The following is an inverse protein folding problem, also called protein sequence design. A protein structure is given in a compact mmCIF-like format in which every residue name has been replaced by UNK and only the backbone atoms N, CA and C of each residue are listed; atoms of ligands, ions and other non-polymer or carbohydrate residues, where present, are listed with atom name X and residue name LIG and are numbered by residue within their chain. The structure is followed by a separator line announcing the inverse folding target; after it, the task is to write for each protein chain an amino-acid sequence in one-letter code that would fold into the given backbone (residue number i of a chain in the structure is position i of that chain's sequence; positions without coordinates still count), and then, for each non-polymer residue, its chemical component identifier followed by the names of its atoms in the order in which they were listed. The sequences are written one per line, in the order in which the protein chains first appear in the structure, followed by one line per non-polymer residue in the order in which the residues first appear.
data_IF_629977439292
#
_entry.id   IF_629977439292
#
_cell.length_a   1.000
_cell.length_b   1.000
_cell.length_c   1.000
_cell.angle_alpha   90.00
_cell.angle_beta   90.00
_cell.angle_gamma   90.00
#
_symmetry.space_group_name_H-M   'P 1'
#
loop_
_entity.id
_entity.type
_entity.pdbx_description
1 polymer ?
#
# COMPACT_ATOMS: atom_id res chain seq x y z
N UNK A 1 48.43 -10.81 3.13
CA UNK A 1 48.71 -10.88 2.16
C UNK A 1 46.73 -11.21 1.30
N UNK A 2 46.17 -10.68 0.54
CA UNK A 2 45.27 -10.91 0.83
C UNK A 2 44.86 -12.32 -0.57
N UNK A 3 44.48 -12.97 -0.09
CA UNK A 3 43.82 -14.27 -1.20
C UNK A 3 43.14 -13.65 -1.74
N UNK A 4 43.30 -13.97 -3.50
CA UNK A 4 42.36 -13.31 -4.61
C UNK A 4 41.40 -14.26 -4.64
N UNK A 5 40.34 -13.87 -4.44
CA UNK A 5 38.90 -14.12 -4.12
C UNK A 5 38.59 -15.30 -5.80
N UNK A 6 38.70 -16.21 -5.31
CA UNK A 6 38.32 -17.50 -6.62
C UNK A 6 37.44 -17.69 -6.39
N UNK A 7 36.39 -17.54 -5.76
CA UNK A 7 34.95 -17.60 -5.77
C UNK A 7 33.89 -17.17 -7.01
N UNK A 8 32.67 -17.03 -6.51
CA UNK A 8 31.64 -16.12 -7.32
C UNK A 8 31.68 -14.57 -7.26
N UNK A 9 31.65 -13.65 -8.42
CA UNK A 9 31.99 -12.45 -8.35
C UNK A 9 30.98 -11.62 -8.50
N UNK A 10 29.91 -12.10 -8.70
CA UNK A 10 28.35 -11.43 -8.86
C UNK A 10 27.25 -12.73 -9.01
N UNK A 11 26.39 -12.17 -8.44
CA UNK A 11 24.60 -12.67 -8.57
C UNK A 11 24.46 -12.12 -10.10
N UNK A 12 23.87 -12.86 -10.71
CA UNK A 12 23.12 -12.78 -11.79
C UNK A 12 22.46 -14.02 -12.99
N UNK A 13 21.87 -13.88 -13.46
CA UNK A 13 20.74 -14.53 -14.11
C UNK A 13 21.47 -15.97 -14.72
N UNK A 14 21.08 -16.72 -14.79
CA UNK A 14 21.37 -18.47 -14.47
C UNK A 14 20.17 -19.21 -15.38
N UNK A 15 20.55 -19.36 -16.65
CA UNK A 15 19.75 -20.25 -17.62
C UNK A 15 19.59 -21.95 -17.39
N UNK A 16 18.58 -22.54 -17.66
CA UNK A 16 18.49 -23.75 -18.03
C UNK A 16 19.72 -24.35 -19.47
N UNK A 17 19.25 -23.35 -20.27
CA UNK A 17 19.43 -22.74 -21.44
C UNK A 17 21.18 -22.70 -21.67
N UNK A 18 22.07 -22.34 -20.50
CA UNK A 18 23.22 -22.30 -20.38
C UNK A 18 24.09 -23.06 -20.15
N UNK A 19 25.45 -23.39 -21.15
CA UNK A 19 26.37 -23.98 -21.46
C UNK A 19 26.54 -24.87 -20.22
N UNK A 20 26.69 -26.02 -19.68
CA UNK A 20 27.56 -26.31 -18.69
C UNK A 20 28.73 -26.14 -18.90
N UNK A 21 28.79 -25.70 -17.08
CA UNK A 21 30.52 -24.87 -16.98
C UNK A 21 30.75 -25.92 -15.63
N UNK A 22 31.65 -26.85 -15.98
CA UNK A 22 32.48 -28.14 -15.20
C UNK A 22 31.47 -29.32 -15.20
N UNK A 23 31.20 -29.93 -14.26
CA UNK A 23 30.44 -30.69 -13.55
C UNK A 23 28.89 -30.68 -13.25
N UNK A 24 28.75 -29.64 -13.29
CA UNK A 24 27.40 -29.25 -12.32
C UNK A 24 25.98 -28.99 -13.15
N UNK A 25 25.25 -29.34 -12.82
CA UNK A 25 23.91 -29.61 -13.53
C UNK A 25 23.21 -28.13 -12.71
N UNK A 26 22.98 -26.23 -13.17
CA UNK A 26 22.26 -25.46 -12.32
C UNK A 26 20.93 -26.26 -11.90
N UNK A 27 20.40 -26.31 -10.76
CA UNK A 27 19.12 -26.01 -10.40
C UNK A 27 17.92 -25.81 -11.51
N UNK A 28 16.69 -26.64 -11.34
CA UNK A 28 15.63 -26.31 -12.00
C UNK A 28 15.48 -25.34 -11.63
N UNK A 29 14.78 -23.88 -12.30
CA UNK A 29 14.31 -22.77 -11.62
C UNK A 29 12.58 -23.11 -11.73
N UNK A 30 12.59 -22.15 -10.93
CA UNK A 30 10.98 -22.95 -10.04
C UNK A 30 9.87 -22.21 -11.40
N UNK A 31 9.90 -21.35 -12.35
CA UNK A 31 9.58 -21.18 -13.49
C UNK A 31 10.36 -20.78 -14.49
N UNK A 32 10.30 -21.42 -15.17
CA UNK A 32 11.44 -21.86 -16.69
C UNK A 32 11.87 -20.47 -17.22
N UNK A 33 12.31 -19.84 -18.10
CA UNK A 33 13.36 -20.76 -17.81
C UNK A 33 15.18 -20.61 -17.18
N UNK A 34 15.02 -19.29 -15.71
CA UNK A 34 16.14 -19.13 -15.68
C UNK A 34 15.54 -18.40 -13.83
N UNK A 35 17.12 -18.43 -13.22
CA UNK A 35 16.71 -17.86 -12.00
C UNK A 35 18.08 -16.85 -11.15
N UNK A 36 17.99 -16.48 -10.44
CA UNK A 36 19.08 -15.72 -9.80
C UNK A 36 19.86 -16.66 -9.36
N UNK A 37 21.20 -16.66 -9.34
CA UNK A 37 22.08 -17.08 -8.31
C UNK A 37 23.92 -16.19 -8.64
N UNK A 38 24.73 -17.49 -7.93
CA UNK A 38 25.74 -16.96 -7.84
C UNK A 38 26.33 -17.34 -8.76
N UNK A 39 27.22 -16.37 -10.09
CA UNK A 39 28.03 -16.70 -10.81
C UNK A 39 29.36 -16.46 -10.93
N UNK A 40 30.65 -17.42 -11.63
CA UNK A 40 30.33 -18.39 -11.57
C UNK A 40 29.88 -19.13 -10.74
N UNK A 41 29.13 -20.61 -11.26
CA UNK A 41 28.31 -21.23 -10.56
C UNK A 41 29.70 -22.68 -10.20
N UNK A 42 30.79 -22.73 -11.17
CA UNK A 42 31.51 -23.96 -11.16
C UNK A 42 32.44 -23.07 -12.26
N UNK A 43 34.35 -23.37 -11.78
CA UNK A 43 35.33 -23.23 -12.81
C UNK A 43 35.19 -24.30 -13.79
N UNK A 44 35.40 -24.08 -14.92
CA UNK A 44 35.81 -24.92 -16.35
C UNK A 44 36.58 -26.25 -15.76
N UNK A 45 37.18 -26.17 -14.87
CA UNK A 45 38.28 -27.29 -14.33
C UNK A 45 37.43 -28.14 -13.73
N UNK A 46 35.97 -28.03 -13.04
CA UNK A 46 35.69 -28.65 -12.11
C UNK A 46 35.67 -28.06 -11.08
N UNK A 47 36.48 -27.44 -10.98
CA UNK A 47 36.59 -26.63 -9.25
C UNK A 47 35.20 -25.82 -8.49
N UNK A 48 34.54 -26.25 -7.79
CA UNK A 48 33.60 -25.73 -6.76
C UNK A 48 34.06 -24.13 -6.51
N UNK A 49 34.00 -23.70 -7.39
CA UNK A 49 34.27 -22.11 -7.05
C UNK A 49 33.27 -21.30 -6.32
N UNK A 50 31.98 -21.98 -6.17
CA UNK A 50 31.21 -21.31 -5.26
C UNK A 50 31.93 -21.55 -3.11
N UNK A 51 32.12 -22.74 -3.50
CA UNK A 51 32.46 -23.25 -2.11
C UNK A 51 33.74 -22.06 -1.52
N UNK A 52 34.19 -21.68 -2.57
CA UNK A 52 35.46 -20.80 -2.39
C UNK A 52 34.96 -19.38 -1.34
N UNK A 53 36.01 -19.04 -0.80
CA UNK A 53 35.47 -17.29 -0.42
C UNK A 53 35.52 -16.29 -1.14
N UNK A 54 34.23 -15.65 -1.37
CA UNK A 54 34.61 -14.50 -2.49
C UNK A 54 34.18 -13.33 -1.74
N UNK A 55 34.33 -12.38 -2.71
CA UNK A 55 33.50 -10.64 -2.05
C UNK A 55 31.98 -10.94 -1.61
N UNK A 56 31.18 -10.19 -1.08
CA UNK A 56 30.31 -10.07 -0.56
C UNK A 56 29.35 -9.65 -1.56
N UNK A 57 28.25 -10.57 -2.09
CA UNK A 57 27.41 -10.13 -3.14
C UNK A 57 25.98 -9.97 -2.64
N UNK A 58 25.41 -8.95 -3.27
CA UNK A 58 24.49 -7.86 -3.06
C UNK A 58 23.85 -8.06 -4.98
N UNK A 59 22.59 -8.22 -5.05
CA UNK A 59 21.52 -7.93 -5.64
C UNK A 59 20.25 -7.40 -5.05
N UNK A 60 20.13 -5.75 -5.91
CA UNK A 60 19.19 -5.09 -5.07
C UNK A 60 18.09 -4.98 -6.36
N UNK A 61 17.09 -5.35 -5.90
CA UNK A 61 15.81 -4.61 -6.17
C UNK A 61 15.49 -3.39 -6.94
N UNK A 62 14.67 -2.67 -7.44
CA UNK A 62 14.42 -1.39 -8.08
C UNK A 62 13.47 -1.22 -6.36
N UNK A 63 13.39 0.31 -6.07
CA UNK A 63 12.80 0.77 -5.13
C UNK A 63 11.19 0.71 -5.67
N UNK A 64 10.03 0.61 -4.04
CA UNK A 64 8.96 -0.05 -4.19
C UNK A 64 8.20 0.71 -3.03
N UNK A 65 6.84 0.69 -2.84
CA UNK A 65 6.56 1.37 -1.76
C UNK A 65 5.70 -0.10 -1.09
N UNK A 66 5.55 0.03 0.14
CA UNK A 66 4.91 -0.91 0.84
C UNK A 66 3.84 0.56 1.48
N UNK A 67 2.25 -0.22 1.26
CA UNK A 67 0.99 0.35 1.72
C UNK A 67 0.55 -0.62 2.61
N UNK A 68 -0.41 -0.36 3.58
CA UNK A 68 -1.18 -1.44 3.97
C UNK A 68 -1.91 -2.38 3.19
N UNK A 69 -1.76 -3.65 3.56
CA UNK A 69 -2.38 -5.13 2.72
C UNK A 69 -1.33 -4.72 1.67
N UNK A 70 -0.17 -4.21 1.61
CA UNK A 70 0.95 -4.95 0.98
C UNK A 70 1.81 -6.29 1.24
N UNK A 71 1.95 -7.13 0.46
CA UNK A 71 3.00 -8.47 0.95
C UNK A 71 3.71 -8.15 -0.29
N UNK A 72 4.97 -8.75 0.39
CA UNK A 72 6.13 -9.35 -0.63
C UNK A 72 6.52 -10.83 -0.20
N UNK A 73 6.59 -11.37 -1.53
CA UNK A 73 6.60 -13.44 -1.86
C UNK A 73 8.46 -13.04 -2.66
N UNK A 74 8.73 -14.15 -2.67
CA UNK A 74 9.87 -14.54 -3.16
C UNK A 74 10.64 -16.44 -2.29
N UNK A 75 10.81 -16.77 -4.10
CA UNK A 75 11.30 -18.15 -3.93
C UNK A 75 12.84 -18.76 -3.61
N UNK A 76 13.40 -19.47 -2.45
CA UNK A 76 14.81 -19.65 -2.39
C UNK A 76 15.39 -21.17 -2.55
N UNK A 77 16.20 -21.53 -3.16
CA UNK A 77 16.65 -22.76 -3.49
C UNK A 77 18.46 -22.14 -2.73
N UNK A 78 18.88 -24.29 -2.24
CA UNK A 78 20.23 -24.16 -1.92
C UNK A 78 20.49 -24.14 -0.55
N UNK A 79 21.19 -23.58 -0.25
CA UNK A 79 21.83 -23.44 1.73
C UNK A 79 20.89 -22.34 2.48
N UNK A 80 20.40 -22.70 3.85
CA UNK A 80 20.20 -22.38 4.48
C UNK A 80 20.84 -21.43 5.54
N UNK A 81 21.54 -20.89 5.14
CA UNK A 81 22.43 -19.92 6.56
C UNK A 81 21.64 -18.63 7.01
N UNK A 82 20.87 -18.68 7.86
CA UNK A 82 20.03 -17.90 8.31
C UNK A 82 20.88 -17.38 9.36
N UNK A 83 20.63 -15.36 9.72
CA UNK A 83 21.49 -15.29 10.54
C UNK A 83 22.32 -14.20 9.90
N UNK A 84 21.74 -12.91 9.99
CA UNK A 84 22.55 -11.46 9.37
C UNK A 84 21.78 -10.56 11.06
N UNK A 85 23.08 -9.94 11.77
CA UNK A 85 23.17 -9.50 12.95
C UNK A 85 23.11 -8.13 12.01
N UNK A 86 21.97 -7.46 12.17
CA UNK A 86 20.89 -6.49 11.09
C UNK A 86 21.29 -5.37 12.47
N UNK A 87 21.58 -5.06 13.92
CA UNK A 87 22.16 -4.04 14.41
C UNK A 87 23.69 -4.09 13.78
N UNK A 88 24.29 -4.69 13.73
CA UNK A 88 26.00 -4.62 13.46
C UNK A 88 25.97 -4.56 12.11
N UNK A 89 25.05 -5.02 11.17
CA UNK A 89 25.27 -4.35 9.86
C UNK A 89 25.02 -3.31 9.38
N UNK A 90 23.75 -2.28 10.35
CA UNK A 90 22.93 -0.92 10.14
C UNK A 90 24.39 0.04 11.04
N UNK A 91 25.06 -0.96 11.93
CA UNK A 91 26.01 0.04 12.36
C UNK A 91 27.50 0.03 11.20
N UNK A 92 27.99 -1.10 10.86
CA UNK A 92 29.20 -1.10 10.19
C UNK A 92 29.00 -1.66 9.17
N UNK A 93 28.13 -2.08 8.13
CA UNK A 93 28.32 -2.80 7.25
C UNK A 93 28.17 -3.83 6.84
N UNK A 94 27.53 -4.26 5.80
CA UNK A 94 28.31 -5.91 5.46
C UNK A 94 29.31 -5.83 5.60
N UNK A 95 30.26 -7.35 5.69
CA UNK A 95 31.32 -7.67 5.95
C UNK A 95 32.02 -7.54 4.06
N UNK A 96 32.84 -7.21 4.20
CA UNK A 96 33.61 -6.83 2.57
C UNK A 96 34.03 -8.51 1.88
N UNK A 97 34.22 -9.35 2.67
CA UNK A 97 34.50 -10.82 2.53
C UNK A 97 33.68 -11.89 3.35
N UNK A 98 32.97 -12.98 2.22
CA UNK A 98 32.67 -13.69 2.57
C UNK A 98 33.28 -14.94 3.52
N UNK A 99 32.60 -15.42 4.82
CA UNK A 99 33.12 -16.65 5.30
C UNK A 99 32.05 -17.84 6.03
N UNK A 100 32.93 -18.99 6.51
CA UNK A 100 32.17 -20.10 7.10
C UNK A 100 31.14 -19.63 7.82
N UNK A 101 31.11 -18.55 8.37
CA UNK A 101 29.77 -18.43 9.32
C UNK A 101 28.96 -16.66 8.71
N UNK A 102 29.16 -16.82 7.39
CA UNK A 102 27.68 -15.69 7.12
C UNK A 102 26.62 -16.22 6.66
N UNK A 103 25.76 -15.02 6.03
CA UNK A 103 24.53 -15.51 5.61
C UNK A 103 24.28 -15.82 4.31
N UNK A 104 23.11 -15.93 3.96
CA UNK A 104 22.42 -15.53 2.35
C UNK A 104 20.82 -16.07 2.48
N UNK A 105 20.55 -15.16 1.71
CA UNK A 105 19.10 -14.51 2.12
C UNK A 105 18.48 -13.20 0.96
N UNK A 106 17.40 -12.98 1.39
CA UNK A 106 16.87 -11.74 1.22
C UNK A 106 16.37 -10.52 1.89
N UNK A 107 16.95 -9.58 2.26
CA UNK A 107 16.84 -8.59 2.78
C UNK A 107 16.01 -7.32 2.69
N UNK A 108 15.04 -7.17 3.63
CA UNK A 108 13.81 -5.82 3.25
C UNK A 108 14.96 -5.02 4.01
N UNK A 109 15.07 -3.53 3.20
CA UNK A 109 16.06 -2.09 2.78
C UNK A 109 15.14 -1.10 3.02
N UNK A 110 15.04 0.19 4.21
CA UNK A 110 15.09 1.22 4.18
C UNK A 110 15.42 2.39 3.20
N UNK A 111 14.78 2.67 1.74
CA UNK A 111 15.89 3.85 0.75
C UNK A 111 16.68 4.92 1.89
N UNK A 112 15.70 5.11 2.16
CA UNK A 112 15.76 7.05 3.09
C UNK A 112 17.17 6.91 3.89
N UNK A 113 17.49 5.93 4.57
CA UNK A 113 18.83 5.64 5.56
C UNK A 113 19.28 4.84 5.40
N UNK A 114 18.44 3.42 4.36
CA UNK A 114 19.61 2.16 3.92
C UNK A 114 20.19 1.53 5.07
N UNK A 115 19.26 1.70 6.32
CA UNK A 115 18.62 0.18 7.03
C UNK A 115 18.27 -0.82 6.64
N UNK A 116 18.56 -2.23 7.00
CA UNK A 116 18.21 -3.16 6.88
C UNK A 116 16.67 -3.61 8.00
N UNK A 117 16.20 -4.16 7.60
CA UNK A 117 14.67 -3.72 8.53
C UNK A 117 14.50 -5.89 8.73
N UNK A 118 14.21 -6.06 7.67
CA UNK A 118 14.34 -8.01 8.18
C UNK A 118 15.73 -8.59 7.33
N UNK A 119 15.75 -9.93 7.61
CA UNK A 119 16.85 -10.79 6.83
C UNK A 119 16.05 -12.30 6.81
N UNK A 120 15.54 -12.96 5.50
CA UNK A 120 14.89 -14.18 5.37
C UNK A 120 15.78 -14.80 4.35
N UNK A 121 15.99 -15.88 5.35
CA UNK A 121 16.43 -17.30 4.76
C UNK A 121 15.55 -18.55 4.36
N UNK A 122 16.42 -19.44 3.98
CA UNK A 122 15.73 -20.82 4.29
C UNK A 122 15.79 -21.56 5.40
N UNK A 123 14.87 -22.19 5.65
CA UNK A 123 14.53 -23.09 6.44
C UNK A 123 15.35 -23.92 7.31
N UNK A 124 15.77 -24.94 5.83
CA UNK A 124 16.47 -26.39 6.03
C UNK A 124 17.76 -26.24 5.11
N UNK A 125 18.79 -26.58 5.12
CA UNK A 125 20.35 -26.45 4.50
C UNK A 125 19.96 -27.95 3.62
N UNK A 126 20.49 -27.91 2.36
CA UNK A 126 21.32 -28.78 1.44
C UNK A 126 20.08 -29.39 0.59
N UNK A 127 18.94 -28.73 0.35
CA UNK A 127 17.81 -29.40 -0.72
C UNK A 127 18.01 -28.68 -1.95
N UNK A 128 17.70 -29.55 -2.65
CA UNK A 128 17.33 -28.76 -4.62
C UNK A 128 15.86 -28.71 -4.52
N UNK A 129 15.14 -28.50 -3.30
CA UNK A 129 13.71 -27.65 -3.79
C UNK A 129 13.44 -26.43 -3.11
N UNK A 130 12.97 -25.59 -4.13
CA UNK A 130 12.13 -24.35 -3.71
C UNK A 130 11.52 -24.33 -2.42
N UNK A 131 11.94 -22.85 -1.64
CA UNK A 131 11.23 -22.84 -0.16
C UNK A 131 10.55 -21.29 -0.51
N UNK A 132 8.96 -21.17 -0.84
CA UNK A 132 8.48 -19.93 -0.58
C UNK A 132 8.57 -19.47 0.38
N UNK A 133 9.29 -17.77 0.37
CA UNK A 133 8.82 -17.00 1.49
C UNK A 133 7.83 -16.13 1.24
N UNK A 134 6.70 -15.87 2.32
CA UNK A 134 5.88 -14.55 2.44
C UNK A 134 5.82 -13.96 3.24
N UNK A 135 6.29 -12.46 3.82
CA UNK A 135 6.12 -11.46 4.15
C UNK A 135 4.41 -10.62 3.62
N UNK A 136 3.69 -11.07 4.62
CA UNK A 136 2.25 -10.76 4.31
C UNK A 136 2.10 -9.13 5.46
N UNK A 137 0.69 -8.59 5.27
CA UNK A 137 0.49 -7.44 5.84
C UNK A 137 1.54 -7.44 7.46
N UNK A 138 1.00 -8.66 8.29
CA UNK A 138 1.45 -9.13 9.32
C UNK A 138 2.81 -9.13 9.86
N UNK A 139 3.57 -9.28 9.19
CA UNK A 139 4.57 -9.59 8.72
C UNK A 139 5.53 -8.14 8.87
N UNK A 140 5.24 -7.29 7.89
CA UNK A 140 5.22 -6.11 7.26
C UNK A 140 5.32 -5.41 8.68
N UNK A 141 4.11 -5.17 9.45
CA UNK A 141 3.54 -4.40 10.50
C UNK A 141 4.47 -4.29 11.14
N UNK A 142 4.79 -2.46 11.59
CA UNK A 142 5.95 -2.98 12.78
C UNK A 142 7.32 -3.00 12.12
N UNK A 143 7.71 -3.35 10.91
CA UNK A 143 8.34 -3.39 10.34
C UNK A 143 8.98 -2.45 9.42
N UNK A 144 7.65 -1.76 8.69
CA UNK A 144 7.67 -0.78 7.57
C UNK A 144 7.18 0.35 8.10
N UNK A 145 7.05 1.88 7.80
CA UNK A 145 6.46 2.59 7.91
C UNK A 145 5.96 2.60 6.43
N UNK A 146 4.12 3.10 6.61
CA UNK A 146 3.79 2.63 5.44
C UNK A 146 4.04 3.90 4.15
N UNK A 147 3.65 4.02 2.76
CA UNK A 147 4.13 4.65 2.36
C UNK A 147 5.48 5.47 1.72
N UNK A 148 6.68 5.15 2.87
CA UNK A 148 8.05 4.97 2.42
C UNK A 148 8.47 3.94 1.59
N UNK A 149 9.51 4.08 1.27
CA UNK A 149 10.27 3.68 -0.17
C UNK A 149 11.32 2.52 0.35
N UNK A 150 11.30 1.32 -0.22
CA UNK A 150 11.93 0.20 0.21
C UNK A 150 12.62 -0.56 -1.28
N UNK A 151 13.96 -1.83 -0.78
CA UNK A 151 14.67 -2.41 -1.99
C UNK A 151 14.37 -3.63 -1.40
N UNK A 152 14.44 -4.54 -1.75
CA UNK A 152 14.72 -6.28 -1.17
C UNK A 152 16.49 -6.28 -1.88
N UNK A 153 17.36 -7.02 -1.25
CA UNK A 153 18.39 -7.02 -1.21
C UNK A 153 18.59 -8.70 -1.20
N UNK A 154 18.83 -9.32 -2.06
CA UNK A 154 19.38 -10.65 -2.20
C UNK A 154 20.83 -10.70 -2.38
N UNK A 155 21.54 -10.94 -0.47
CA UNK A 155 22.59 -11.04 0.13
C UNK A 155 23.40 -12.45 0.10
N UNK A 156 24.30 -12.25 -0.19
CA UNK A 156 25.45 -13.40 0.01
C UNK A 156 26.85 -13.28 0.72
N UNK A 157 26.72 -13.44 1.57
CA UNK A 157 28.16 -13.25 2.65
C UNK A 157 29.10 -14.40 3.48
N UNK A 158 27.80 -16.17 2.65
CA UNK A 158 28.59 -17.07 3.23
C UNK A 158 29.73 -18.08 2.35
N UNK A 159 30.66 -18.66 2.65
CA UNK A 159 31.23 -19.48 1.98
C UNK A 159 31.65 -20.70 2.43
N UNK A 160 31.18 -21.76 1.90
CA UNK A 160 31.72 -23.18 2.39
C UNK A 160 30.70 -24.21 1.32
N UNK A 161 30.75 -25.45 2.02
CA UNK A 161 29.68 -26.52 1.71
C UNK A 161 28.72 -26.35 2.14
N UNK A 162 27.50 -26.13 0.82
CA UNK A 162 26.06 -25.54 0.63
C UNK A 162 26.08 -24.36 1.10
N UNK A 163 27.12 -23.05 1.16
CA UNK A 163 26.90 -21.74 1.28
C UNK A 163 27.00 -21.55 -0.78
N UNK A 164 25.27 -21.41 -0.74
CA UNK A 164 24.80 -21.07 -2.54
C UNK A 164 23.38 -20.65 -1.94
N UNK A 165 22.92 -19.65 -2.54
CA UNK A 165 21.15 -19.91 -2.98
C UNK A 165 21.18 -19.11 -4.19
N UNK A 166 19.56 -19.64 -4.48
CA UNK A 166 19.24 -19.20 -6.05
C UNK A 166 17.56 -18.32 -5.25
N UNK A 167 17.63 -17.29 -6.74
CA UNK A 167 16.33 -16.37 -5.59
C UNK A 167 15.62 -16.76 -7.33
N UNK A 168 14.38 -16.37 -7.38
CA UNK A 168 13.29 -16.97 -8.02
C UNK A 168 11.68 -16.50 -7.86
N UNK A 169 11.03 -15.82 -8.45
CA UNK A 169 9.53 -15.80 -8.54
C UNK A 169 9.15 -14.67 -7.18
N UNK A 170 9.95 -13.37 -7.43
CA UNK A 170 9.76 -12.22 -6.93
C UNK A 170 8.57 -11.17 -7.00
N UNK A 171 7.60 -11.47 -6.03
CA UNK A 171 6.35 -10.77 -6.19
C UNK A 171 6.21 -9.75 -5.25
N UNK A 172 5.88 -8.32 -5.27
CA UNK A 172 5.71 -7.41 -4.85
C UNK A 172 4.40 -6.77 -4.24
N UNK A 173 3.74 -7.02 -3.54
CA UNK A 173 2.28 -6.19 -3.87
C UNK A 173 2.38 -4.95 -2.97
N UNK A 174 2.66 -3.59 -3.70
CA UNK A 174 2.52 -2.47 -2.83
C UNK A 174 1.81 -2.44 -2.06
N UNK A 175 -0.02 -2.76 -1.98
CA UNK A 175 -0.90 -2.10 -1.53
C UNK A 175 -1.76 -1.23 -1.63
N UNK A 176 -2.47 -0.52 -1.13
CA UNK A 176 -3.18 0.42 -1.61
C UNK A 176 -3.11 1.94 -0.26
N UNK A 177 -2.69 2.44 -1.50
CA UNK A 177 -2.53 4.47 -0.57
C UNK A 177 -2.82 4.75 0.04
N UNK A 178 -2.73 5.30 1.34
CA UNK A 178 -3.37 6.20 1.94
C UNK A 178 -2.95 7.68 1.79
N UNK A 179 -4.24 8.24 1.49
CA UNK A 179 -4.93 9.89 0.60
C UNK A 179 -4.82 10.31 2.08
N UNK A 180 -3.65 11.41 2.07
CA UNK A 180 -3.56 12.56 3.13
C UNK A 180 -3.98 13.91 2.71
N UNK A 181 -4.53 14.82 2.95
CA UNK A 181 -4.99 15.98 3.09
C UNK A 181 -5.51 17.30 4.12
N UNK A 182 -3.87 18.17 4.57
CA UNK A 182 -3.96 18.25 5.49
C UNK A 182 -4.18 20.08 4.76
N UNK A 183 -3.81 20.32 3.98
CA UNK A 183 -3.72 21.88 3.45
C UNK A 183 -2.28 23.20 4.10
N UNK A 184 -1.50 21.80 4.66
CA UNK A 184 -0.34 22.53 5.50
C UNK A 184 0.71 22.93 4.26
N UNK A 185 0.36 22.19 3.42
CA UNK A 185 1.49 23.00 2.27
C UNK A 185 0.67 24.08 1.90
N UNK A 186 -0.17 25.08 2.45
CA UNK A 186 -1.00 25.93 1.51
C UNK A 186 -1.77 26.33 0.17
N UNK A 187 -1.74 24.57 0.00
CA UNK A 187 -2.54 24.48 -1.45
C UNK A 187 -3.70 23.84 -1.55
N UNK A 188 -4.93 23.80 -2.23
CA UNK A 188 -5.57 22.62 -1.87
C UNK A 188 -6.00 21.15 -2.40
N UNK A 189 -4.11 21.09 -2.49
CA UNK A 189 -3.60 19.63 -2.71
C UNK A 189 -4.68 18.76 -4.02
N UNK A 190 -4.86 20.04 -4.98
CA UNK A 190 -6.05 19.18 -6.30
C UNK A 190 -7.47 18.90 -5.98
N UNK A 191 -8.00 19.15 -4.42
CA UNK A 191 -9.44 19.72 -4.66
C UNK A 191 -9.80 21.26 -5.32
N UNK A 192 -10.93 21.06 -5.78
CA UNK A 192 -11.83 21.55 -6.88
C UNK A 192 -12.77 22.20 -6.46
N UNK A 193 -13.24 23.86 -6.57
CA UNK A 193 -14.33 24.53 -6.71
C UNK A 193 -14.87 24.39 -7.26
N UNK A 194 -16.23 23.41 -7.39
CA UNK A 194 -17.22 23.23 -8.15
C UNK A 194 -18.59 24.78 -7.83
N UNK A 195 -18.51 25.85 -7.40
CA UNK A 195 -18.64 27.06 -7.56
C UNK A 195 -18.35 28.25 -6.58
N UNK A 196 -18.48 29.24 -7.42
CA UNK A 196 -17.93 30.60 -6.73
C UNK A 196 -19.60 31.29 -6.49
N UNK A 197 -19.49 32.20 -5.28
CA UNK A 197 -20.29 33.15 -4.71
C UNK A 197 -19.83 34.96 -5.17
N UNK A 198 -20.58 35.20 -6.03
CA UNK A 198 -20.49 36.98 -6.22
C UNK A 198 -20.12 38.15 -4.64
N UNK A 199 -21.18 37.48 -3.50
CA UNK A 199 -21.50 38.20 -2.26
C UNK A 199 -21.40 37.26 -1.52
N UNK A 200 -20.64 37.62 0.14
CA UNK A 200 -20.57 37.15 1.12
C UNK A 200 -19.15 36.47 0.52
N UNK A 201 -18.81 35.09 1.54
CA UNK A 201 -17.82 34.22 0.93
C UNK A 201 -17.96 34.10 -0.24
N UNK A 202 -16.65 34.30 -1.18
CA UNK A 202 -16.89 33.75 -2.36
C UNK A 202 -16.27 32.26 -3.09
N UNK A 203 -15.53 31.23 -2.05
CA UNK A 203 -15.35 30.26 -2.38
C UNK A 203 -14.89 29.46 -1.40
N UNK A 204 -14.54 28.28 -0.82
CA UNK A 204 -14.01 27.86 0.36
C UNK A 204 -12.30 27.65 -0.10
N UNK A 205 -11.42 28.01 0.71
CA UNK A 205 -10.33 28.20 0.00
C UNK A 205 -9.33 27.95 1.31
N UNK A 206 -7.82 27.41 0.93
CA UNK A 206 -6.60 27.72 2.25
C UNK A 206 -6.90 29.09 2.60
N UNK A 207 -6.72 28.58 4.16
CA UNK A 207 -7.10 29.95 5.37
C UNK A 207 -5.33 29.48 6.35
N UNK A 208 -4.60 30.01 6.26
CA UNK A 208 -3.16 30.06 6.92
C UNK A 208 -3.16 31.42 8.10
N UNK A 209 -2.45 30.63 9.71
CA UNK A 209 -2.26 31.46 9.96
C UNK A 209 -0.96 32.51 10.01
N UNK A 210 -0.23 32.03 8.66
CA UNK A 210 0.60 33.37 7.91
C UNK A 210 0.12 34.01 6.97
N UNK A 211 -1.24 34.28 7.02
CA UNK A 211 -2.58 35.22 6.57
C UNK A 211 -2.34 36.26 6.79
N UNK A 212 -2.16 37.61 6.09
CA UNK A 212 -2.64 38.94 6.58
C UNK A 212 -4.01 38.81 7.29
N UNK A 213 -4.43 39.24 8.78
CA UNK A 213 -5.17 39.87 9.63
C UNK A 213 -6.51 40.37 8.45
N UNK A 214 -7.32 40.33 8.29
CA UNK A 214 -8.28 40.90 7.67
C UNK A 214 -9.62 41.26 8.27
N UNK A 215 -10.27 42.32 8.25
CA UNK A 215 -10.92 42.87 9.12
C UNK A 215 -10.32 43.01 10.36
N UNK A 216 -11.46 42.74 11.37
CA UNK A 216 -11.27 42.66 13.00
C UNK A 216 -10.95 41.42 13.78
N UNK A 217 -11.34 40.86 12.70
CA UNK A 217 -11.44 39.00 13.08
C UNK A 217 -10.49 38.07 12.46
N UNK A 218 -9.73 37.09 13.88
CA UNK A 218 -8.38 36.50 13.70
C UNK A 218 -9.31 34.72 13.23
N UNK A 219 -9.30 33.88 12.15
CA UNK A 219 -9.63 32.76 11.75
C UNK A 219 -8.86 31.96 12.87
N UNK A 220 -9.83 31.23 12.77
CA UNK A 220 -9.82 29.73 13.57
C UNK A 220 -7.93 29.51 13.23
N UNK A 221 -7.22 28.60 14.77
CA UNK A 221 -6.12 28.14 14.59
C UNK A 221 -6.51 26.49 13.83
N UNK A 222 -5.76 26.45 12.73
CA UNK A 222 -5.66 25.29 12.25
C UNK A 222 -5.38 24.19 12.80
N UNK A 223 -5.89 22.58 13.33
CA UNK A 223 -5.73 21.61 13.39
C UNK A 223 -4.35 21.08 13.55
N UNK A 224 -3.50 21.23 12.51
CA UNK A 224 -2.39 21.16 12.61
C UNK A 224 -1.83 22.30 11.75
N UNK A 225 -1.16 23.26 11.80
CA UNK A 225 -0.46 24.22 11.68
C UNK A 225 0.51 24.05 10.32
N UNK A 226 0.29 24.76 9.38
CA UNK A 226 -0.15 26.30 9.68
C UNK A 226 -1.56 26.40 8.32
N UNK A 227 -2.21 25.46 7.99
CA UNK A 227 -3.48 25.98 7.34
C UNK A 227 -4.44 24.61 7.33
N UNK A 228 -5.82 25.67 7.32
CA UNK A 228 -6.99 24.48 6.59
C UNK A 228 -7.51 25.08 5.47
N UNK A 229 -8.72 24.22 5.71
CA UNK A 229 -9.93 25.01 4.57
C UNK A 229 -11.33 25.70 5.25
N UNK A 230 -11.56 26.99 4.59
CA UNK A 230 -12.78 27.60 5.08
C UNK A 230 -13.46 28.60 3.94
N UNK A 231 -14.12 29.38 4.54
CA UNK A 231 -14.79 30.25 3.45
C UNK A 231 -14.09 31.71 3.42
N UNK A 232 -13.60 31.82 2.22
CA UNK A 232 -12.84 33.16 1.82
C UNK A 232 -13.67 34.67 1.04
N UNK A 233 -13.48 35.64 1.39
CA UNK A 233 -12.94 35.65 2.56
C UNK A 233 -13.97 35.67 3.78
N UNK A 234 -12.94 35.75 5.00
CA UNK A 234 -13.35 34.91 6.21
C UNK A 234 -14.28 36.33 6.67
N UNK A 235 -13.92 37.98 6.14
CA UNK A 235 -14.35 38.79 6.56
C UNK A 235 -13.70 40.01 5.89
N UNK A 236 -14.74 40.64 5.74
CA UNK A 236 -14.21 42.19 4.87
C UNK A 236 -13.46 42.93 5.70
N UNK A 237 -12.73 43.73 4.33
CA UNK A 237 -11.60 44.73 5.28
C UNK A 237 -12.48 45.75 5.92
N UNK A 238 -13.62 46.24 5.93
CA UNK A 238 -14.41 47.61 6.73
C UNK A 238 -15.03 46.41 8.34
N UNK A 239 -14.19 45.00 8.40
CA UNK A 239 -15.00 44.55 9.66
C UNK A 239 -16.37 43.88 9.00
N UNK A 240 -17.27 44.15 7.99
CA UNK A 240 -18.32 43.12 8.12
C UNK A 240 -17.84 41.76 8.14
N UNK A 241 -18.76 41.33 8.62
CA UNK A 241 -18.73 39.89 8.73
C UNK A 241 -19.46 38.89 7.56
N UNK A 242 -18.36 38.54 6.60
CA UNK A 242 -18.73 38.13 5.15
C UNK A 242 -19.34 36.67 5.44
N UNK A 243 -18.54 36.29 6.02
CA UNK A 243 -18.59 34.81 6.39
C UNK A 243 -20.50 34.32 6.85
N UNK A 244 -21.26 35.63 7.50
CA UNK A 244 -22.28 35.63 7.85
C UNK A 244 -23.71 35.89 6.79
N UNK A 245 -23.12 36.68 5.72
CA UNK A 245 -23.97 37.08 4.66
C UNK A 245 -24.59 35.69 3.89
N UNK A 246 -25.28 35.95 3.35
CA UNK A 246 -25.76 34.79 1.87
C UNK A 246 -25.00 35.18 0.93
N UNK A 247 -24.75 33.82 0.55
CA UNK A 247 -23.81 33.86 -0.63
C UNK A 247 -24.37 32.47 -1.51
N UNK A 248 -23.37 32.34 -2.85
CA UNK A 248 -24.17 31.16 -3.84
C UNK A 248 -23.59 29.62 -2.84
N UNK A 249 -24.43 28.92 -3.14
CA UNK A 249 -23.77 27.38 -1.79
C UNK A 249 -22.27 27.47 -2.34
N UNK A 250 -21.41 26.54 -1.58
CA UNK A 250 -20.24 26.52 -2.54
C UNK A 250 -19.94 24.98 -2.10
N UNK A 251 -18.83 24.43 -2.69
CA UNK A 251 -18.36 23.22 -2.98
C UNK A 251 -17.22 23.23 -3.43
N UNK A 252 -16.51 22.60 -2.18
CA UNK A 252 -15.03 22.61 -2.60
C UNK A 252 -14.94 20.79 -2.70
N UNK A 253 -14.77 20.01 -3.81
CA UNK A 253 -14.19 18.77 -3.83
C UNK A 253 -12.50 18.00 -4.55
N UNK A 254 -13.36 16.78 -3.49
CA UNK A 254 -11.78 16.42 -3.61
C UNK A 254 -11.53 15.75 -4.88
N UNK A 255 -9.80 15.05 -5.06
CA UNK A 255 -9.69 14.47 -6.16
C UNK A 255 -10.54 12.65 -5.68
N UNK A 256 -10.84 12.03 -7.01
CA UNK A 256 -11.41 10.41 -6.74
C UNK A 256 -10.50 9.41 -6.14
N UNK A 257 -11.31 8.65 -5.02
CA UNK A 257 -10.45 7.14 -4.44
C UNK A 257 -11.27 6.23 -4.84
N UNK A 258 -10.76 5.66 -4.39
CA UNK A 258 -11.49 3.77 -4.15
C UNK A 258 -11.80 4.07 -2.85
N UNK A 259 -12.94 2.80 -2.60
CA UNK A 259 -13.14 2.54 -1.71
C UNK A 259 -13.20 1.21 -1.53
N UNK A 260 -13.31 0.42 -0.70
CA UNK A 260 -13.60 -1.32 -0.50
C UNK A 260 -14.23 -1.69 1.17
N UNK A 261 -14.92 -2.97 1.41
CA UNK A 261 -15.21 -3.13 2.85
C UNK A 261 -14.91 -2.85 4.14
N UNK A 262 -13.54 -2.56 3.96
CA UNK A 262 -13.00 -2.20 5.16
C UNK A 262 -12.25 -0.87 5.13
N UNK A 263 -12.62 -0.04 4.52
CA UNK A 263 -12.05 0.99 3.97
C UNK A 263 -12.56 2.05 5.27
N UNK A 264 -12.02 3.19 5.43
CA UNK A 264 -12.16 4.08 6.46
C UNK A 264 -12.01 5.75 6.01
N UNK A 265 -12.80 6.26 6.00
CA UNK A 265 -12.74 8.01 6.39
C UNK A 265 -12.64 8.59 7.38
N UNK A 266 -11.46 9.67 7.75
CA UNK A 266 -11.61 10.77 8.80
C UNK A 266 -11.59 11.90 8.28
N UNK A 267 -12.31 13.29 9.09
CA UNK A 267 -11.77 14.12 8.47
C UNK A 267 -12.07 15.25 9.62
N UNK A 268 -11.59 16.61 10.25
CA UNK A 268 -11.92 17.12 11.12
C UNK A 268 -12.65 18.75 10.56
N UNK A 269 -13.66 18.54 11.36
CA UNK A 269 -14.43 20.08 10.94
C UNK A 269 -14.72 21.53 12.37
N UNK A 270 -14.40 22.47 12.05
CA UNK A 270 -15.15 23.37 12.69
C UNK A 270 -15.84 24.54 12.44
N UNK A 271 -16.20 25.12 13.32
CA UNK A 271 -17.35 26.34 13.04
C UNK A 271 -18.47 25.72 13.30
N UNK A 272 -19.77 26.25 12.38
CA UNK A 272 -21.13 25.90 12.84
C UNK A 272 -21.85 24.20 12.35
N UNK A 273 -22.50 23.76 13.12
CA UNK A 273 -23.27 22.28 12.86
C UNK A 273 -24.84 22.64 12.38
N UNK A 274 -24.58 22.20 11.03
CA UNK A 274 -25.74 22.67 10.29
C UNK A 274 -26.03 21.34 9.55
N UNK A 275 -26.46 20.19 10.17
CA UNK A 275 -26.43 18.75 9.61
C UNK A 275 -28.05 18.53 8.68
N UNK A 276 -28.58 19.45 8.37
CA UNK A 276 -30.28 19.38 7.59
C UNK A 276 -29.83 19.25 6.15
N UNK A 277 -29.52 18.09 6.20
CA UNK A 277 -28.77 17.75 4.45
C UNK A 277 -29.81 16.61 4.19
N UNK A 278 -30.88 16.84 3.28
CA UNK A 278 -32.09 15.25 2.57
C UNK A 278 -31.54 15.19 1.55
N UNK A 279 -30.71 13.66 1.48
CA UNK A 279 -29.80 13.08 0.52
C UNK A 279 -31.27 13.14 -0.81
N UNK A 280 -32.17 12.77 -0.41
CA UNK A 280 -33.35 12.19 -1.57
C UNK A 280 -33.61 13.86 -2.28
N UNK A 281 -34.11 14.78 -1.01
CA UNK A 281 -34.25 16.04 -2.02
C UNK A 281 -32.91 16.55 -3.14
N UNK A 282 -31.59 16.71 -2.52
CA UNK A 282 -30.92 17.10 -2.93
C UNK A 282 -30.58 15.78 -4.40
N UNK A 283 -30.28 14.73 -4.18
CA UNK A 283 -30.09 13.85 -5.50
C UNK A 283 -31.09 13.90 -6.80
N UNK A 284 -32.42 14.35 -5.99
CA UNK A 284 -33.93 14.62 -7.16
C UNK A 284 -33.51 16.00 -7.96
N UNK A 285 -33.02 17.22 -7.30
CA UNK A 285 -33.37 18.58 -7.34
C UNK A 285 -31.89 19.24 -7.43
N UNK A 286 -30.43 18.81 -7.45
CA UNK A 286 -29.70 19.15 -6.99
C UNK A 286 -29.13 20.37 -5.66
N UNK A 287 -28.16 20.56 -5.55
CA UNK A 287 -27.77 21.42 -3.95
C UNK A 287 -28.97 23.02 -4.59
N UNK A 288 -29.07 23.74 -3.24
CA UNK A 288 -29.72 25.05 -3.62
C UNK A 288 -28.62 26.15 -4.10
N UNK A 289 -29.26 26.67 -4.80
CA UNK A 289 -28.44 27.42 -5.43
C UNK A 289 -27.29 28.59 -4.66
N UNK A 290 -28.32 28.95 -3.63
CA UNK A 290 -28.13 29.94 -2.45
C UNK A 290 -27.89 29.55 -0.78
N UNK A 291 -27.21 29.55 -0.30
CA UNK A 291 -27.07 29.70 1.10
C UNK A 291 -28.39 30.40 1.76
N UNK A 292 -28.94 29.76 2.76
CA UNK A 292 -29.99 30.48 3.74
C UNK A 292 -30.26 29.87 5.16
N UNK A 293 -30.91 30.42 6.19
CA UNK A 293 -30.49 29.90 7.46
C UNK A 293 -31.65 28.66 7.61
N UNK A 294 -31.69 27.60 7.11
CA UNK A 294 -31.96 26.07 6.75
C UNK A 294 -31.39 25.43 5.91
N UNK A 295 -30.31 25.79 5.47
CA UNK A 295 -28.67 24.88 4.51
C UNK A 295 -28.10 24.32 5.74
N UNK A 296 -26.92 23.60 4.47
CA UNK A 296 -26.36 22.55 5.29
C UNK A 296 -24.68 22.59 5.68
N UNK A 297 -23.80 22.55 6.42
CA UNK A 297 -22.43 22.74 6.37
C UNK A 297 -21.82 21.71 6.62
N UNK A 298 -21.05 20.92 6.27
CA UNK A 298 -20.34 19.78 6.36
C UNK A 298 -19.58 18.85 5.06
N UNK A 299 -19.19 17.86 5.36
CA UNK A 299 -18.99 16.89 4.17
C UNK A 299 -19.97 15.82 3.94
N UNK A 300 -20.25 15.85 2.29
CA UNK A 300 -20.51 14.44 1.73
C UNK A 300 -19.90 13.50 0.69
N UNK A 301 -20.25 12.56 1.20
CA UNK A 301 -20.14 11.38 0.36
C UNK A 301 -20.02 11.45 -0.79
N UNK A 302 -19.94 11.01 -1.86
CA UNK A 302 -20.67 11.43 -3.36
C UNK A 302 -19.89 10.36 -4.31
N UNK A 303 -20.77 9.72 -5.10
CA UNK A 303 -20.66 9.11 -5.80
C UNK A 303 -19.58 9.40 -7.46
N UNK A 304 -18.89 9.21 -7.94
CA UNK A 304 -18.03 10.38 -8.52
C UNK A 304 -19.05 9.78 -10.05
N UNK A 305 -19.22 8.56 -10.19
CA UNK A 305 -19.74 7.92 -11.61
C UNK A 305 -21.09 8.54 -11.73
N UNK A 306 -22.13 8.29 -10.62
CA UNK A 306 -23.44 8.57 -10.60
C UNK A 306 -23.86 11.04 -10.44
N UNK A 307 -23.00 10.88 -9.32
CA UNK A 307 -22.96 12.15 -9.04
C UNK A 307 -23.57 12.53 -7.85
N UNK A 308 -24.70 10.73 -7.71
CA UNK A 308 -25.38 11.41 -6.28
C UNK A 308 -24.66 11.23 -4.84
N UNK A 309 -24.59 11.81 -4.25
CA UNK A 309 -24.82 11.89 -2.31
C UNK A 309 -25.14 10.73 -1.95
N UNK A 310 -24.29 9.45 -1.33
CA UNK A 310 -24.55 8.63 -0.34
C UNK A 310 -24.87 8.87 0.72
N UNK A 311 -24.11 10.20 1.55
CA UNK A 311 -24.26 10.43 2.96
C UNK A 311 -23.58 11.67 3.41
N UNK A 312 -24.11 12.74 4.51
CA UNK A 312 -23.69 13.87 4.93
C UNK A 312 -22.97 13.96 5.88
N UNK A 313 -22.31 14.45 6.25
CA UNK A 313 -21.77 14.54 7.62
C UNK A 313 -21.11 16.10 8.25
N UNK A 314 -21.70 16.32 9.45
CA UNK A 314 -21.36 18.02 9.61
C UNK A 314 -21.03 17.65 11.41
N UNK A 315 -20.68 18.58 11.68
CA UNK A 315 -20.36 18.96 13.31
C UNK A 315 -21.82 18.43 14.00
N UNK A 316 -21.49 18.16 15.12
CA UNK A 316 -22.16 17.83 16.35
C UNK A 316 -22.91 18.89 17.07
N UNK A 317 -22.68 20.23 16.89
CA UNK A 317 -22.55 20.81 17.94
C UNK A 317 -21.95 22.51 17.11
N UNK A 318 -23.39 23.25 17.45
CA UNK A 318 -22.79 24.53 16.77
C UNK A 318 -21.68 25.32 18.09
N UNK A 319 -21.04 26.47 17.61
CA UNK A 319 -20.39 27.37 18.81
C UNK A 319 -19.22 27.20 19.39
N UNK A 320 -18.43 26.51 18.67
CA UNK A 320 -16.92 26.39 19.36
C UNK A 320 -16.08 26.56 18.11
N UNK A 321 -15.23 27.10 18.74
CA UNK A 321 -13.65 27.34 17.53
C UNK A 321 -12.78 26.15 18.14
N UNK A 322 -13.73 24.70 18.19
CA UNK A 322 -13.10 23.65 18.50
C UNK A 322 -13.06 23.11 17.22
N UNK A 323 -11.77 21.82 17.14
CA UNK A 323 -11.90 21.07 15.84
C UNK A 323 -12.76 19.61 16.53
N UNK A 324 -13.66 18.88 15.78
CA UNK A 324 -14.48 17.81 15.77
C UNK A 324 -14.14 17.10 14.53
N UNK A 325 -13.28 15.45 15.17
CA UNK A 325 -12.91 14.79 13.71
C UNK A 325 -14.17 13.95 13.80
N UNK A 326 -14.28 13.82 12.80
CA UNK A 326 -15.50 12.52 12.26
C UNK A 326 -14.89 11.30 11.34
N UNK A 327 -15.16 9.98 12.06
CA UNK A 327 -14.60 8.71 11.77
C UNK A 327 -15.85 8.14 10.89
N UNK A 328 -15.58 7.38 9.81
CA UNK A 328 -16.49 6.51 9.43
C UNK A 328 -15.55 5.44 9.26
N UNK A 329 -15.48 4.32 9.69
CA UNK A 329 -15.22 3.40 9.74
C UNK A 329 -16.18 2.30 8.82
N UNK A 330 -15.50 1.05 8.75
CA UNK A 330 -16.23 0.10 7.93
C UNK A 330 -17.79 -0.01 8.00
N UNK A 331 -18.19 0.05 9.00
CA UNK A 331 -19.54 -0.37 9.90
C UNK A 331 -20.32 0.79 9.14
N UNK A 332 -20.02 1.87 9.04
CA UNK A 332 -20.74 3.27 8.49
C UNK A 332 -20.61 3.58 7.11
N UNK A 333 -19.64 2.99 6.32
CA UNK A 333 -19.24 2.67 4.96
C UNK A 333 -20.49 1.63 4.55
N UNK A 334 -20.77 0.30 5.21
CA UNK A 334 -21.49 -0.42 4.61
C UNK A 334 -23.03 -0.38 4.39
N UNK A 335 -23.31 -0.86 2.73
CA UNK A 335 -24.34 -0.71 2.40
C UNK A 335 -24.88 0.77 1.65
N UNK A 336 -23.31 1.87 2.13
CA UNK A 336 -23.61 3.61 1.48
C UNK A 336 -22.92 2.95 0.58
N UNK A 337 -21.89 2.41 0.05
CA UNK A 337 -21.00 2.06 -0.71
C UNK A 337 -20.91 0.92 -1.56
N UNK A 338 -20.43 0.75 -3.01
CA UNK A 338 -20.33 -0.67 -3.74
C UNK A 338 -18.72 -0.69 -3.88
N UNK A 339 -18.03 -1.54 -3.42
CA UNK A 339 -17.21 -1.58 -3.23
C UNK A 339 -16.07 -1.98 -4.65
N UNK A 340 -14.71 -0.94 -4.81
CA UNK A 340 -14.11 -0.47 -5.38
C UNK A 340 -14.34 0.34 -6.70
N UNK A 341 -15.72 0.93 -6.17
CA UNK A 341 -16.46 2.27 -7.21
C UNK A 341 -15.69 3.59 -6.62
N UNK A 342 -15.56 4.49 -7.34
CA UNK A 342 -14.90 5.88 -7.33
C UNK A 342 -16.02 6.44 -6.81
N UNK A 343 -15.24 7.25 -5.74
CA UNK A 343 -16.40 8.38 -4.63
C UNK A 343 -15.08 9.95 -4.79
N UNK A 344 -16.29 11.28 -4.09
CA UNK A 344 -15.25 11.63 -3.79
C UNK A 344 -15.89 12.95 -2.73
N UNK A 345 -15.34 13.05 -1.60
CA UNK A 345 -15.30 14.14 -1.05
C UNK A 345 -15.81 15.31 -1.40
N UNK A 346 -17.37 16.10 -0.79
CA UNK A 346 -17.51 17.68 -1.01
C UNK A 346 -17.76 18.25 0.31
N UNK A 347 -17.10 19.10 0.67
CA UNK A 347 -16.83 19.73 1.60
C UNK A 347 -17.99 21.31 1.07
N UNK A 348 -19.35 21.68 1.58
CA UNK A 348 -20.27 21.90 0.99
C UNK A 348 -20.66 22.90 2.08
N UNK A 349 -21.19 24.34 1.41
CA UNK A 349 -21.15 25.62 2.57
C UNK A 349 -22.81 25.67 1.92
N UNK A 350 -23.95 25.53 2.53
CA UNK A 350 -25.20 25.93 1.79
C UNK A 350 -25.99 26.90 2.86
N UNK A 351 -25.49 27.14 4.30
CA UNK A 351 -26.01 27.81 5.65
C UNK A 351 -25.34 29.35 5.28
N UNK A 352 -26.06 30.23 5.61
CA UNK A 352 -26.26 31.19 6.08
C UNK A 352 -26.74 32.51 7.10
N UNK A 353 -25.97 33.32 8.11
CA UNK A 353 -26.81 33.63 9.25
C UNK A 353 -25.45 33.35 10.48
N UNK A 354 -26.06 33.19 11.70
CA UNK A 354 -25.19 33.48 12.71
C UNK A 354 -24.55 32.46 12.84
N UNK A 355 -22.84 32.03 13.09
CA UNK A 355 -22.16 30.52 12.80
C UNK A 355 -22.48 29.45 11.44
N UNK A 356 -22.74 30.89 10.51
CA UNK A 356 -22.84 30.26 8.90
C UNK A 356 -21.59 30.02 8.14
N UNK A 357 -20.44 29.80 9.01
CA UNK A 357 -18.91 29.17 8.52
C UNK A 357 -18.57 27.63 8.99
N UNK A 358 -17.83 27.20 8.51
CA UNK A 358 -17.18 26.10 8.95
C UNK A 358 -15.65 26.05 8.03
N UNK A 359 -14.60 25.04 8.92
CA UNK A 359 -13.55 24.72 7.86
C UNK A 359 -13.34 23.51 7.93
N UNK A 360 -12.53 22.91 7.36
CA UNK A 360 -12.10 21.20 7.11
C UNK A 360 -10.56 21.10 6.85
N UNK A 361 -10.51 19.96 7.90
CA UNK A 361 -8.69 19.89 7.73
C UNK A 361 -8.72 18.53 8.14
N UNK A 362 -7.28 17.99 7.76
CA UNK A 362 -6.51 16.61 8.25
C UNK A 362 -7.74 15.60 7.91
N UNK A 363 -8.08 15.54 6.32
CA UNK A 363 -8.81 14.61 5.85
C UNK A 363 -7.50 13.15 5.39
N UNK A 364 -8.40 12.00 5.90
CA UNK A 364 -7.53 10.64 5.52
C UNK A 364 -8.48 9.89 4.98
N UNK A 365 -7.86 9.14 3.98
CA UNK A 365 -8.73 8.18 3.47
C UNK A 365 -8.21 6.98 3.34
N UNK A 366 -8.16 5.84 3.99
CA UNK A 366 -8.09 4.40 3.62
C UNK A 366 -8.97 3.42 3.03
N UNK A 367 -8.31 3.44 1.74
CA UNK A 367 -9.76 3.03 0.55
C UNK A 367 -9.70 1.77 0.87
N UNK A 368 -8.90 0.78 1.99
CA UNK A 368 -9.47 -0.82 2.25
C UNK A 368 -8.62 -1.52 1.40
N UNK A 369 -9.13 -2.78 1.04
CA UNK A 369 -8.44 -4.05 0.68
C UNK A 369 -9.33 -4.15 -0.64
N UNK A 370 -9.16 -4.31 -2.01
CA UNK A 370 -10.20 -5.11 -2.43
C UNK A 370 -10.32 -5.90 -2.55
N UNK A 371 -11.62 -6.43 -2.18
CA UNK A 371 -12.05 -8.49 -1.90
C UNK A 371 -11.07 -8.87 -2.44
N UNK A 372 -10.66 -10.11 -2.08
CA UNK A 372 -9.66 -10.78 -2.34
C UNK A 372 -10.23 -11.50 -3.77
N UNK A 373 -10.34 -11.26 -4.82
CA UNK A 373 -11.00 -11.42 -6.43
C UNK A 373 -9.86 -12.59 -7.17
N UNK A 374 -9.10 -12.88 -6.47
CA UNK A 374 -8.44 -14.29 -6.70
C UNK A 374 -8.20 -15.37 -5.28
N UNK A 375 -8.91 -16.68 -5.82
CA UNK A 375 -8.12 -17.60 -5.34
C UNK A 375 -7.13 -17.48 -4.74
N UNK A 376 -6.35 -18.02 -3.70
CA UNK A 376 -4.98 -18.21 -3.27
C UNK A 376 -4.69 -19.54 -3.47
N UNK A 377 -3.78 -20.32 -3.52
CA UNK A 377 -3.21 -21.60 -2.54
C UNK A 377 -2.39 -21.40 -1.67
N UNK A 378 -3.27 -21.35 -0.61
CA UNK A 378 -2.93 -21.38 1.24
C UNK A 378 -1.64 -22.45 1.51
N UNK A 379 -1.66 -23.76 0.66
CA UNK A 379 -0.53 -24.58 0.93
C UNK A 379 -0.46 -25.60 -0.05
N UNK A 380 0.46 -26.58 0.05
CA UNK A 380 0.45 -27.63 -0.80
C UNK A 380 1.32 -28.65 0.30
N UNK A 381 0.66 -29.79 -0.15
CA UNK A 381 1.66 -31.32 1.14
C UNK A 381 1.23 -32.67 0.34
N UNK A 382 1.78 -33.55 0.80
CA UNK A 382 1.51 -35.00 0.32
C UNK A 382 1.21 -35.38 1.97
N UNK A 383 -0.06 -36.24 1.85
CA UNK A 383 -0.79 -37.08 2.81
C UNK A 383 -0.89 -38.46 2.36
N UNK A 384 -0.34 -39.08 2.97
CA UNK A 384 -1.26 -40.11 2.76
C UNK A 384 -1.17 -41.16 1.49
N UNK A 385 -0.18 -40.43 0.22
CA UNK A 385 -0.04 -40.55 -1.05
C UNK A 385 -0.97 -39.57 -1.67
N UNK A 386 -1.47 -38.84 -1.09
CA UNK A 386 -2.41 -37.54 -1.63
C UNK A 386 -1.93 -36.40 -1.80
N UNK A 387 -1.75 -35.61 -3.16
CA UNK A 387 -1.89 -34.19 -2.47
C UNK A 387 -2.96 -33.51 -2.07
N UNK A 388 -2.20 -33.00 -1.37
CA UNK A 388 -3.32 -32.07 -0.68
C UNK A 388 -3.28 -30.13 -0.47
N UNK A 389 -4.17 -29.83 -1.15
CA UNK A 389 -4.07 -28.10 -1.44
C UNK A 389 -5.37 -27.75 -0.64
N UNK A 390 -4.78 -27.04 -0.04
CA UNK A 390 -5.50 -25.60 0.48
C UNK A 390 -5.46 -24.55 -0.01
N UNK A 391 -6.53 -23.93 -0.24
CA UNK A 391 -7.25 -22.65 -1.22
C UNK A 391 -8.22 -21.76 -0.69
N UNK A 392 -8.13 -20.45 -0.92
CA UNK A 392 -9.43 -20.00 -1.22
C UNK A 392 -10.07 -19.94 -2.59
N UNK A 393 -11.35 -19.05 -3.03
CA UNK A 393 -11.86 -18.69 -3.96
C UNK A 393 -11.94 -20.30 -4.85
N UNK A 394 -11.73 -20.06 -6.33
CA UNK A 394 -11.99 -21.33 -7.41
C UNK A 394 -10.82 -21.74 -7.45
N UNK A 395 -10.57 -23.30 -6.68
CA UNK A 395 -9.85 -23.97 -7.76
C UNK A 395 -9.99 -24.78 -8.92
N UNK A 396 -8.33 -24.24 -9.93
CA UNK A 396 -9.08 -24.67 -11.19
C UNK A 396 -7.26 -25.40 -11.74
N UNK A 397 -7.82 -26.25 -12.77
CA UNK A 397 -6.90 -27.29 -12.84
C UNK A 397 -6.17 -27.09 -14.58
N UNK A 398 -5.29 -27.67 -14.79
CA UNK A 398 -4.43 -27.38 -16.24
C UNK A 398 -3.35 -28.98 -16.23
N UNK A 399 -3.42 -29.16 -17.76
CA UNK A 399 -2.29 -30.43 -17.36
C UNK A 399 -1.16 -29.92 -18.09
N UNK A 400 -0.97 -28.18 -18.49
CA UNK A 400 -0.01 -27.26 -18.94
C UNK A 400 -0.14 -26.00 -18.11
N UNK A 401 1.22 -25.46 -17.75
CA UNK A 401 1.33 -23.95 -16.77
C UNK A 401 0.43 -23.02 -17.43
N UNK A 402 0.45 -23.10 -18.96
CA UNK A 402 -0.43 -21.73 -19.55
C UNK A 402 -1.85 -21.92 -19.48
N UNK A 403 -1.89 -23.00 -19.65
CA UNK A 403 -3.73 -23.48 -19.42
C UNK A 403 -3.76 -24.37 -20.57
N UNK A 404 -5.11 -24.89 -21.18
CA UNK A 404 -6.97 -23.92 -20.76
C UNK A 404 -6.84 -24.34 -18.98
N UNK A 405 -6.97 -23.31 -17.73
CA UNK A 405 -7.15 -23.20 -16.47
C UNK A 405 -9.10 -23.72 -16.41
N UNK A 406 -9.05 -24.94 -15.99
CA UNK A 406 -11.09 -25.26 -16.06
C UNK A 406 -10.98 -25.52 -14.03
N UNK A 407 -12.37 -24.99 -14.03
CA UNK A 407 -12.74 -25.10 -12.63
C UNK A 407 -12.63 -26.32 -12.60
N UNK A 408 -12.27 -26.77 -11.12
CA UNK A 408 -12.16 -28.55 -10.33
C UNK A 408 -13.76 -28.39 -9.77
N UNK A 409 -14.49 -29.15 -10.84
CA UNK A 409 -15.73 -29.27 -10.26
C UNK A 409 -16.48 -30.08 -8.83
N UNK A 410 -16.91 -28.82 -8.07
CA UNK A 410 -17.61 -29.51 -6.64
C UNK A 410 -16.30 -29.70 -5.85
N UNK A 411 -14.97 -28.91 -5.83
CA UNK A 411 -13.74 -28.63 -5.01
C UNK A 411 -14.07 -27.96 -4.31
N UNK A 412 -13.54 -28.28 -2.56
CA UNK A 412 -13.97 -27.48 -1.36
C UNK A 412 -12.31 -27.80 -0.79
N UNK A 413 -12.06 -26.78 -0.01
CA UNK A 413 -10.45 -26.36 0.46
C UNK A 413 -10.62 -27.36 2.21
N UNK A 414 -9.82 -28.35 2.24
CA UNK A 414 -8.70 -28.74 1.54
C UNK A 414 -9.38 -29.77 0.40
N UNK A 415 -8.94 -29.60 -0.94
CA UNK A 415 -8.57 -30.52 -1.90
C UNK A 415 -7.68 -31.33 -1.78
N UNK A 416 -8.00 -33.08 -2.29
CA UNK A 416 -7.11 -34.12 -2.23
C UNK A 416 -7.22 -34.33 -3.56
N UNK A 417 -6.32 -35.27 -4.51
CA UNK A 417 -6.13 -36.20 -5.32
C UNK A 417 -5.26 -36.90 -5.03
N UNK A 418 -5.18 -38.73 -5.76
CA UNK A 418 -3.73 -38.76 -6.02
C UNK A 418 -2.40 -38.22 -6.40
N UNK A 419 -1.60 -39.07 -5.57
CA UNK A 419 -0.22 -38.55 -6.18
C UNK A 419 0.58 -39.50 -7.22
N UNK A 420 -0.84 -40.11 -7.81
CA UNK A 420 -0.76 -40.99 -9.12
C UNK A 420 -1.15 -40.65 -9.87
N UNK A 421 -1.29 -39.43 -10.65
CA UNK A 421 -2.17 -38.97 -12.10
C UNK A 421 -0.55 -37.98 -12.52
N UNK A 422 -1.20 -37.91 -13.73
CA UNK A 422 -0.07 -37.26 -15.18
C UNK A 422 0.00 -35.54 -14.18
N UNK A 423 1.16 -35.12 -14.69
CA UNK A 423 1.16 -34.08 -13.63
C UNK A 423 0.36 -32.62 -14.14
N UNK A 424 -0.37 -32.21 -13.02
CA UNK A 424 -1.66 -31.25 -12.99
C UNK A 424 -0.96 -29.94 -12.39
N UNK A 425 -1.25 -29.37 -12.74
CA UNK A 425 -1.43 -27.89 -12.39
C UNK A 425 -2.45 -27.26 -11.62
N UNK A 426 -2.55 -26.33 -10.15
CA UNK A 426 -3.64 -26.37 -9.66
C UNK A 426 -3.18 -24.28 -9.59
N UNK A 427 -4.12 -23.56 -9.56
CA UNK A 427 -4.60 -22.19 -9.11
C UNK A 427 -5.29 -22.50 -8.71
N UNK A 428 -5.44 -21.11 -7.74
CA UNK A 428 -7.03 -20.71 -7.19
C UNK A 428 -7.37 -19.45 -8.50
N UNK A 429 -8.21 -19.27 -8.32
CA UNK A 429 -8.50 -17.97 -9.54
C UNK A 429 -9.59 -17.45 -8.84
N UNK A 430 -10.49 -16.54 -9.14
CA UNK A 430 -11.28 -15.55 -8.99
C UNK A 430 -12.84 -16.21 -9.11
#
# INVERSE_FOLDING_TARGET
GSEEATGPHRLDVISQNDPTVGNSVPPTPLNAPAFVGPVPFEAADGTNTRDQSHKTLVLRSPPFSIYPNGMISFALIGGAHAGLDLDAVNADGLPEVSSGSGAIGVALRQVSNGAYLTFNARSESGSQAWETIILDQEDLRGVVTFGETYTLDFIDTHSGGWGWAGLDDVIIQEGTPILKYNFDDETLQGWTQEGISETGPTQLGVISVNDPTVGDSVPPVPLNAPAFVGPLPFEDPDGGNTRDQAHATLVLRSPPFSLFGDGEISFALIGGAHTTFDLEEVNANGLPEASGGGGAIGVALRDDQTGHYLAFYGRSESGSQSWETIILTSEDLAGVIDEGAQYTLDFIDSHSGGWGWAGLDDVIIRPGMAPETGGSIVSVGLEGGQIVVEYTGQLQQASQVEGPWLPVEGASSPFSEPASQEMQFFRAGP
#
